data_IF_447441146124
#
_entry.id   IF_447441146124
#
_cell.length_a   1.000
_cell.length_b   1.000
_cell.length_c   1.000
_cell.angle_alpha   90.00
_cell.angle_beta   90.00
_cell.angle_gamma   90.00
#
_symmetry.space_group_name_H-M   'P 1'
#
loop_
_entity.id
_entity.type
_entity.pdbx_description
1 polymer ?
#
# COMPACT_ATOMS: atom_id res chain seq x y z
N UNK A 1 -36.05 -35.23 -0.08
CA UNK A 1 -35.26 -34.92 1.06
C UNK A 1 -33.97 -33.64 0.85
N UNK A 2 -34.64 -32.20 1.02
CA UNK A 2 -33.76 -31.56 0.56
C UNK A 2 -32.71 -30.88 1.16
N UNK A 3 -31.07 -31.50 0.75
CA UNK A 3 -30.62 -31.41 1.42
C UNK A 3 -30.03 -30.00 1.30
N UNK A 4 -29.93 -29.11 2.50
CA UNK A 4 -29.59 -27.89 2.72
C UNK A 4 -28.33 -27.71 2.35
N UNK A 5 -27.15 -27.89 1.07
CA UNK A 5 -25.82 -27.56 1.30
C UNK A 5 -25.70 -25.90 1.75
N UNK A 6 -25.92 -26.25 3.21
CA UNK A 6 -24.91 -25.01 3.84
C UNK A 6 -23.46 -24.48 2.73
N UNK A 7 -23.38 -23.36 2.05
CA UNK A 7 -22.68 -22.95 1.72
C UNK A 7 -22.00 -21.71 2.71
N UNK A 8 -21.45 -22.71 3.12
CA UNK A 8 -20.61 -22.18 4.50
C UNK A 8 -19.55 -21.59 3.90
N UNK A 9 -19.26 -20.42 3.07
CA UNK A 9 -17.79 -19.75 3.20
C UNK A 9 -16.55 -20.30 4.47
N UNK A 10 -15.82 -21.38 3.84
CA UNK A 10 -14.65 -21.23 4.60
C UNK A 10 -13.93 -22.71 3.82
N UNK A 11 -12.98 -21.95 3.30
CA UNK A 11 -12.18 -22.93 2.29
C UNK A 11 -10.46 -22.75 2.90
N UNK A 12 -9.94 -21.83 3.49
CA UNK A 12 -8.70 -21.44 4.03
C UNK A 12 -9.01 -19.78 4.68
N UNK A 13 -8.69 -19.50 6.14
CA UNK A 13 -8.57 -18.41 6.92
C UNK A 13 -7.83 -17.42 6.00
N UNK A 14 -8.28 -16.04 5.89
CA UNK A 14 -7.15 -15.18 5.00
C UNK A 14 -6.25 -14.72 5.93
N UNK A 15 -5.12 -13.95 4.95
CA UNK A 15 -3.86 -13.51 6.09
C UNK A 15 -4.27 -12.89 6.87
N UNK A 16 -5.36 -11.79 7.07
CA UNK A 16 -5.71 -11.00 7.98
C UNK A 16 -6.00 -11.80 9.40
N UNK A 17 -6.59 -12.80 8.72
CA UNK A 17 -7.78 -13.52 10.28
C UNK A 17 -6.57 -14.57 10.30
N UNK A 18 -5.30 -14.81 9.81
CA UNK A 18 -4.06 -15.75 10.85
C UNK A 18 -3.43 -14.83 11.36
N UNK A 19 -3.12 -13.49 10.78
CA UNK A 19 -2.43 -12.70 12.00
C UNK A 19 -3.02 -11.76 12.54
N UNK A 20 -4.48 -12.20 12.94
CA UNK A 20 -5.47 -11.14 13.76
C UNK A 20 -5.03 -10.34 14.83
N UNK A 21 -4.64 -10.91 15.46
CA UNK A 21 -4.13 -11.01 16.84
C UNK A 21 -2.54 -9.86 16.54
N UNK A 22 -1.87 -10.14 15.68
CA UNK A 22 -0.58 -9.30 15.91
C UNK A 22 -1.45 -7.44 14.86
N UNK A 23 -2.38 -7.70 14.04
CA UNK A 23 -3.38 -6.31 13.42
C UNK A 23 -3.74 -6.12 14.71
N UNK A 24 -4.23 -6.33 15.46
CA UNK A 24 -5.62 -6.01 16.10
C UNK A 24 -3.84 -5.54 17.15
N UNK A 25 -2.88 -6.10 17.70
CA UNK A 25 -2.29 -5.09 18.93
C UNK A 25 -1.31 -4.10 18.19
N UNK A 26 -1.48 -4.19 16.83
CA UNK A 26 -0.68 -2.63 16.29
C UNK A 26 -1.95 -1.39 16.04
N UNK A 27 -3.18 -1.92 15.84
CA UNK A 27 -4.02 -1.24 15.85
C UNK A 27 -4.51 -0.19 17.21
N UNK A 28 -4.56 -0.96 18.35
CA UNK A 28 -4.48 -0.94 19.69
C UNK A 28 -3.52 -0.37 20.10
N UNK A 29 -2.50 0.08 19.12
CA UNK A 29 -1.35 0.50 20.15
C UNK A 29 -0.51 0.03 20.65
N UNK A 30 -0.92 -1.51 21.14
CA UNK A 30 0.40 -1.87 21.48
C UNK A 30 1.55 -3.00 20.78
N UNK A 31 2.59 -1.89 20.66
CA UNK A 31 3.23 -2.21 19.68
C UNK A 31 4.21 -3.42 20.14
N UNK A 32 4.44 -2.88 21.68
CA UNK A 32 5.31 -4.26 22.42
C UNK A 32 4.88 -5.04 22.42
N UNK A 33 3.79 -5.89 22.11
CA UNK A 33 2.88 -7.24 22.35
C UNK A 33 3.33 -7.55 21.03
N UNK A 34 3.02 -6.72 19.61
CA UNK A 34 2.82 -7.24 18.19
C UNK A 34 4.69 -7.14 17.77
N UNK A 35 5.80 -6.90 18.96
CA UNK A 35 6.58 -7.10 18.55
C UNK A 35 7.33 -8.20 19.03
N UNK A 36 6.77 -8.57 20.86
CA UNK A 36 6.80 -10.11 21.07
C UNK A 36 6.73 -11.09 19.73
N UNK A 37 5.44 -10.47 19.57
CA UNK A 37 4.74 -11.88 18.45
C UNK A 37 5.64 -12.05 17.64
N UNK A 38 6.23 -11.00 16.85
CA UNK A 38 6.93 -11.23 15.66
C UNK A 38 8.52 -11.64 15.78
N UNK A 39 9.35 -11.55 17.09
CA UNK A 39 9.84 -12.36 17.61
C UNK A 39 10.05 -13.59 17.75
N UNK A 40 9.21 -13.86 18.17
CA UNK A 40 8.87 -15.46 18.81
C UNK A 40 8.74 -16.77 17.75
N UNK A 41 7.98 -15.65 16.61
CA UNK A 41 8.56 -16.13 15.17
C UNK A 41 9.14 -16.04 13.58
N UNK A 42 10.51 -15.45 14.41
CA UNK A 42 11.31 -14.69 13.05
C UNK A 42 12.12 -15.86 12.21
N UNK A 43 12.58 -16.87 13.04
CA UNK A 43 13.20 -17.60 12.69
C UNK A 43 12.50 -18.46 11.73
N UNK A 44 11.51 -18.65 11.79
CA UNK A 44 10.56 -19.46 11.00
C UNK A 44 9.95 -18.36 9.89
N UNK A 45 9.35 -16.84 10.34
CA UNK A 45 8.95 -16.23 9.18
C UNK A 45 10.10 -15.69 8.35
N UNK A 46 11.72 -15.68 8.22
CA UNK A 46 12.21 -15.19 7.51
C UNK A 46 12.82 -16.08 6.54
N UNK A 47 12.32 -17.44 7.12
CA UNK A 47 12.35 -18.65 5.71
C UNK A 47 11.29 -18.95 5.30
N UNK A 48 10.17 -18.06 5.28
CA UNK A 48 8.97 -18.64 4.60
C UNK A 48 8.29 -17.94 3.46
N UNK A 49 7.64 -18.45 3.52
CA UNK A 49 7.00 -17.34 2.01
C UNK A 49 6.19 -15.93 2.25
N UNK A 50 6.82 -15.60 3.45
CA UNK A 50 6.22 -14.47 3.96
C UNK A 50 6.75 -13.43 4.73
N UNK A 51 8.39 -13.78 3.90
CA UNK A 51 9.30 -13.11 4.46
C UNK A 51 9.03 -11.80 4.37
N UNK A 52 9.01 -11.20 3.23
CA UNK A 52 8.81 -9.56 2.77
C UNK A 52 7.75 -9.26 4.06
N UNK A 53 6.53 -9.66 4.43
CA UNK A 53 5.66 -9.43 4.53
C UNK A 53 6.17 -9.21 6.60
N UNK A 54 6.96 -10.10 6.56
CA UNK A 54 7.77 -9.98 8.19
C UNK A 54 8.51 -8.64 8.34
N UNK A 55 9.39 -8.91 7.44
CA UNK A 55 10.61 -7.67 7.87
C UNK A 55 9.82 -6.56 7.31
N UNK A 56 8.49 -6.44 6.68
CA UNK A 56 7.78 -4.73 6.27
C UNK A 56 7.43 -4.69 7.66
N UNK A 57 6.55 -5.85 7.95
CA UNK A 57 5.87 -5.60 9.43
C UNK A 57 6.25 -5.11 10.56
N UNK A 58 7.85 -5.58 10.19
CA UNK A 58 8.88 -5.71 11.84
C UNK A 58 9.62 -4.39 11.68
N UNK A 59 9.76 -3.60 10.50
CA UNK A 59 10.36 -2.57 10.36
C UNK A 59 9.52 -1.20 10.38
N UNK A 60 8.25 -1.30 10.46
CA UNK A 60 6.85 -0.27 10.86
C UNK A 60 6.89 -0.77 12.41
N UNK A 61 6.79 -1.80 12.76
CA UNK A 61 6.69 -1.87 14.69
C UNK A 61 7.84 -0.89 15.20
N UNK A 62 8.80 -1.31 14.69
CA UNK A 62 10.40 -0.93 15.03
C UNK A 62 10.23 0.41 14.92
N UNK A 63 9.52 1.41 13.65
CA UNK A 63 9.80 2.82 13.30
C UNK A 63 8.93 3.55 14.42
N UNK A 64 7.85 2.77 14.55
CA UNK A 64 6.79 3.71 15.36
C UNK A 64 6.98 3.65 16.99
N UNK A 65 8.00 2.64 17.39
CA UNK A 65 9.05 2.55 18.36
C UNK A 65 9.87 3.13 18.59
N UNK A 66 10.76 4.33 17.83
CA UNK A 66 11.79 4.69 17.96
C UNK A 66 12.80 4.00 17.87
N UNK A 67 12.79 2.98 17.49
CA UNK A 67 13.86 1.81 16.84
C UNK A 67 14.45 1.66 15.30
N UNK A 68 14.98 2.86 15.17
CA UNK A 68 15.05 3.88 13.68
C UNK A 68 16.45 2.61 13.28
N UNK A 69 17.43 2.16 14.05
CA UNK A 69 18.25 1.23 13.37
C UNK A 69 17.78 -0.13 12.79
N UNK A 70 16.99 -0.67 13.76
CA UNK A 70 16.47 -1.96 13.77
C UNK A 70 15.59 -1.75 12.59
N UNK A 71 14.58 -0.65 12.81
CA UNK A 71 13.57 -0.45 11.44
C UNK A 71 14.25 -0.29 10.39
N UNK A 72 15.24 0.12 9.74
CA UNK A 72 16.05 0.18 8.86
C UNK A 72 17.00 -0.67 8.17
N UNK A 73 16.91 -1.55 9.23
CA UNK A 73 17.78 -3.46 9.27
C UNK A 73 16.30 -4.18 8.54
N UNK A 74 15.47 -4.18 8.94
CA UNK A 74 14.42 -4.81 8.36
C UNK A 74 13.76 -4.41 7.11
N UNK A 75 13.76 -3.67 6.74
CA UNK A 75 13.50 -2.31 5.58
C UNK A 75 14.78 -2.74 4.51
N UNK A 76 15.95 -3.11 4.94
CA UNK A 76 17.17 -3.02 3.93
C UNK A 76 16.95 -4.96 3.75
N UNK A 77 16.31 -5.58 4.73
CA UNK A 77 16.41 -7.34 4.10
C UNK A 77 14.95 -7.23 2.98
N UNK A 78 14.03 -6.50 3.07
CA UNK A 78 12.94 -6.26 2.27
C UNK A 78 13.56 -6.10 0.81
N UNK A 79 13.97 -5.20 1.09
CA UNK A 79 14.80 -4.28 -0.26
C UNK A 79 15.94 -5.57 -0.97
N UNK A 80 16.36 -5.77 -0.48
CA UNK A 80 17.39 -6.85 -0.84
C UNK A 80 16.86 -8.34 -1.57
N UNK A 81 15.68 -8.28 -0.86
CA UNK A 81 14.96 -9.68 -1.45
C UNK A 81 14.17 -8.90 -2.68
N UNK A 82 13.71 -7.74 -2.68
CA UNK A 82 12.86 -7.56 -4.27
C UNK A 82 14.13 -7.76 -4.88
N UNK A 83 15.10 -7.46 -4.84
CA UNK A 83 15.63 -6.96 -6.63
C UNK A 83 16.63 -8.65 -6.58
N UNK A 84 16.45 -9.36 -5.51
CA UNK A 84 17.50 -10.78 -5.57
C UNK A 84 15.86 -11.90 -6.19
N UNK A 85 14.89 -11.50 -5.77
CA UNK A 85 13.43 -12.20 -6.47
C UNK A 85 13.39 -12.18 -7.55
N UNK A 86 13.51 -10.44 -8.26
CA UNK A 86 13.12 -10.40 -9.87
C UNK A 86 14.21 -11.10 -10.41
N UNK A 87 15.11 -11.46 -10.20
CA UNK A 87 16.28 -11.87 -10.94
C UNK A 87 16.05 -13.36 -11.31
N UNK A 88 15.79 -13.71 -10.15
CA UNK A 88 15.15 -15.62 -10.00
C UNK A 88 14.02 -15.97 -10.82
N UNK A 89 13.02 -15.21 -10.60
CA UNK A 89 11.72 -15.18 -11.36
C UNK A 89 11.52 -15.60 -12.80
N UNK A 90 12.32 -15.07 -13.39
CA UNK A 90 12.49 -15.12 -14.73
C UNK A 90 12.62 -16.58 -14.92
N UNK A 91 13.21 -17.42 -14.12
CA UNK A 91 14.22 -18.47 -14.44
C UNK A 91 13.18 -19.68 -14.14
N UNK A 92 11.94 -19.62 -13.22
CA UNK A 92 11.20 -20.68 -13.21
C UNK A 92 9.93 -20.73 -13.81
N UNK A 93 10.00 -21.70 -15.05
CA UNK A 93 8.86 -21.77 -15.99
C UNK A 93 7.65 -22.45 -15.48
N UNK A 94 6.60 -21.52 -14.79
CA UNK A 94 5.07 -22.60 -14.80
C UNK A 94 5.04 -22.54 -13.17
N UNK A 95 5.46 -21.90 -12.46
CA UNK A 95 5.33 -21.56 -11.21
C UNK A 95 3.95 -20.53 -11.22
N UNK A 96 3.70 -19.34 -11.82
CA UNK A 96 2.26 -18.86 -12.05
C UNK A 96 1.10 -19.51 -11.77
N UNK A 97 1.28 -20.83 -12.35
CA UNK A 97 -0.17 -21.78 -12.31
C UNK A 97 -0.42 -22.53 -11.17
N UNK A 98 0.49 -22.20 -9.86
CA UNK A 98 0.46 -23.12 -8.69
C UNK A 98 -0.26 -21.64 -7.98
N UNK A 99 -0.89 -23.05 -6.93
CA UNK A 99 -1.88 -21.86 -5.74
C UNK A 99 -0.68 -20.54 -5.13
N UNK A 100 -1.25 -19.11 -5.55
CA UNK A 100 -0.71 -18.39 -5.09
C UNK A 100 -0.11 -18.25 -3.52
N UNK A 101 -0.89 -18.87 -2.92
CA UNK A 101 -0.39 -19.32 -1.37
C UNK A 101 0.80 -20.48 -1.10
N UNK A 102 1.03 -20.89 -2.32
CA UNK A 102 2.63 -21.57 -2.48
C UNK A 102 3.53 -20.75 -3.08
N UNK A 103 3.11 -19.73 -3.87
CA UNK A 103 4.78 -18.72 -4.42
C UNK A 103 5.00 -18.18 -3.12
N UNK A 104 6.09 -17.64 -2.99
CA UNK A 104 6.44 -15.95 -2.42
C UNK A 104 5.61 -14.99 -2.39
N UNK A 105 5.50 -14.20 -1.58
CA UNK A 105 4.91 -12.46 -1.64
C UNK A 105 6.05 -12.02 -1.59
N UNK A 106 6.12 -10.78 -2.56
CA UNK A 106 7.18 -9.89 -3.27
C UNK A 106 6.26 -8.55 -2.88
N UNK A 107 5.46 -8.39 -2.02
CA UNK A 107 4.65 -6.89 -2.06
C UNK A 107 4.50 -6.42 -3.45
N UNK A 108 3.41 -5.38 -3.39
CA UNK A 108 2.89 -4.61 -4.65
C UNK A 108 3.74 -3.64 -5.00
N UNK A 109 3.46 -3.10 -6.18
CA UNK A 109 4.54 -2.06 -6.25
C UNK A 109 4.27 -1.07 -6.01
N UNK A 110 3.14 -0.44 -5.42
CA UNK A 110 3.20 0.72 -4.51
C UNK A 110 3.93 0.29 -2.95
N UNK A 111 3.87 -1.01 -2.53
CA UNK A 111 4.21 -1.41 -1.03
C UNK A 111 5.67 -1.38 -1.25
N UNK A 112 6.15 -1.46 -2.17
CA UNK A 112 8.05 -1.68 -2.19
C UNK A 112 8.39 -0.50 -2.32
N UNK A 113 7.61 1.20 -2.98
CA UNK A 113 7.73 2.40 -2.77
C UNK A 113 8.04 2.41 -1.02
N UNK A 114 7.12 2.06 -0.05
CA UNK A 114 7.17 2.36 0.89
C UNK A 114 8.49 1.96 1.76
N UNK A 115 8.79 1.06 1.16
CA UNK A 115 10.04 0.51 2.05
C UNK A 115 10.97 1.72 2.28
N UNK A 116 11.49 2.45 1.04
CA UNK A 116 12.32 3.95 0.89
C UNK A 116 11.65 4.52 1.85
N UNK A 117 10.21 5.03 1.93
CA UNK A 117 9.70 6.05 2.73
C UNK A 117 9.96 5.93 4.22
N UNK A 118 10.01 4.78 4.65
CA UNK A 118 10.12 4.61 6.30
C UNK A 118 11.49 4.49 6.48
N UNK A 119 12.75 4.18 5.47
CA UNK A 119 13.82 4.31 5.52
C UNK A 119 14.20 5.58 5.65
N UNK A 120 13.87 6.58 5.09
CA UNK A 120 14.45 7.90 5.08
C UNK A 120 13.63 8.44 6.06
N UNK A 121 12.70 8.15 6.28
CA UNK A 121 11.75 9.33 7.74
C UNK A 121 12.55 8.55 9.11
N UNK A 122 13.32 7.35 9.00
CA UNK A 122 14.04 7.05 10.06
C UNK A 122 15.46 7.37 10.20
N UNK A 123 15.97 7.54 8.96
CA UNK A 123 17.30 8.37 8.59
C UNK A 123 17.88 9.55 9.37
N UNK A 124 16.27 10.77 8.61
CA UNK A 124 16.20 12.10 9.07
C UNK A 124 16.03 11.91 10.54
N UNK A 125 15.04 11.10 11.15
CA UNK A 125 14.76 11.22 12.72
C UNK A 125 16.22 11.00 13.41
N UNK A 126 17.32 10.07 12.77
CA UNK A 126 18.76 9.80 13.61
C UNK A 126 19.35 11.00 12.80
N UNK A 127 19.13 11.80 12.61
CA UNK A 127 20.04 13.13 12.11
C UNK A 127 20.78 12.45 11.03
N UNK A 128 20.69 11.33 10.33
CA UNK A 128 20.82 10.74 8.88
C UNK A 128 20.77 11.48 7.91
N UNK A 129 20.86 12.50 7.24
CA UNK A 129 20.36 13.51 6.37
C UNK A 129 21.18 12.89 5.00
N UNK A 130 22.41 12.41 5.07
CA UNK A 130 22.94 12.19 4.28
C UNK A 130 22.48 10.65 3.51
N UNK A 131 21.90 9.42 4.32
CA UNK A 131 21.63 8.39 4.13
C UNK A 131 20.27 8.45 3.70
N UNK A 132 19.20 9.99 4.50
CA UNK A 132 17.64 10.08 3.90
C UNK A 132 18.02 10.33 2.50
N UNK A 133 18.95 11.00 1.95
CA UNK A 133 19.00 11.51 1.10
C UNK A 133 19.42 10.44 -0.29
N UNK A 134 20.14 9.91 0.26
CA UNK A 134 20.37 8.06 -0.73
C UNK A 134 19.40 7.56 -1.09
N UNK A 135 17.98 7.43 0.22
CA UNK A 135 16.89 6.74 -0.13
C UNK A 135 15.87 7.73 -1.03
N UNK A 136 16.16 9.08 -1.33
CA UNK A 136 15.21 9.58 -2.10
C UNK A 136 15.44 9.07 -3.52
N UNK A 137 17.07 8.71 -3.69
CA UNK A 137 17.54 8.52 -4.86
C UNK A 137 16.81 6.89 -5.48
N UNK A 138 17.00 6.42 -4.46
CA UNK A 138 16.88 4.74 -4.38
C UNK A 138 14.86 4.91 -4.81
N UNK A 139 14.35 5.55 -4.08
CA UNK A 139 12.13 6.09 -4.72
C UNK A 139 12.77 6.24 -6.44
N UNK A 140 13.59 7.40 -6.58
CA UNK A 140 13.57 8.19 -7.54
C UNK A 140 13.53 6.66 -9.31
N UNK A 141 14.72 5.95 -8.96
CA UNK A 141 15.05 4.94 -9.32
C UNK A 141 14.17 4.00 -9.91
N UNK A 142 13.63 3.27 -8.45
CA UNK A 142 12.34 2.75 -8.43
C UNK A 142 10.89 3.28 -9.26
N UNK A 143 10.47 4.50 -9.24
CA UNK A 143 9.55 5.09 -10.07
C UNK A 143 10.11 4.99 -11.65
N UNK A 144 11.24 5.15 -11.96
CA UNK A 144 11.63 5.22 -13.39
C UNK A 144 11.42 3.30 -13.89
N UNK A 145 11.53 2.62 -13.05
CA UNK A 145 11.39 1.27 -13.16
C UNK A 145 9.72 1.14 -13.42
N UNK A 146 8.76 1.59 -12.51
CA UNK A 146 7.58 1.69 -12.28
C UNK A 146 7.18 2.40 -13.91
N UNK A 147 7.34 3.37 -13.69
CA UNK A 147 7.23 3.99 -14.80
C UNK A 147 7.26 2.93 -16.53
N UNK A 148 8.78 2.67 -16.26
CA UNK A 148 8.52 1.66 -18.01
C UNK A 148 8.27 0.50 -17.76
N UNK A 149 8.18 -0.06 -16.42
CA UNK A 149 6.75 -1.24 -16.44
C UNK A 149 5.67 -1.22 -17.47
N UNK A 150 5.19 0.08 -16.67
CA UNK A 150 3.67 0.62 -17.35
C UNK A 150 3.46 1.36 -18.25
N UNK A 151 3.04 1.43 -19.57
CA UNK A 151 3.31 2.06 -20.67
C UNK A 151 1.41 2.76 -21.16
N UNK A 152 0.84 2.28 -20.55
CA UNK A 152 -0.78 2.90 -20.49
C UNK A 152 -1.48 4.11 -19.54
N UNK A 153 -1.80 4.93 -19.77
CA UNK A 153 -2.31 6.06 -19.24
C UNK A 153 -3.35 6.08 -18.03
N UNK A 154 -4.02 4.65 -17.83
CA UNK A 154 -5.03 4.72 -16.52
C UNK A 154 -4.21 3.77 -16.06
N UNK A 155 -3.15 3.43 -15.54
CA UNK A 155 -2.20 2.69 -14.68
C UNK A 155 -1.33 2.97 -14.04
N UNK A 156 -1.16 2.63 -12.97
CA UNK A 156 -0.55 3.33 -11.54
C UNK A 156 1.16 3.10 -12.29
N UNK A 157 1.37 4.24 -12.88
CA UNK A 157 2.94 4.26 -13.10
C UNK A 157 4.19 6.04 -12.43
N UNK A 158 3.22 6.38 -11.79
CA UNK A 158 4.01 7.56 -11.22
C UNK A 158 3.20 8.14 -9.70
N UNK A 159 3.99 7.99 -8.98
CA UNK A 159 3.32 8.50 -7.60
C UNK A 159 4.13 10.58 -6.78
N UNK A 160 2.96 11.11 -6.81
CA UNK A 160 2.91 12.34 -6.68
C UNK A 160 3.94 12.28 -5.20
N UNK A 161 3.55 11.50 -4.01
CA UNK A 161 3.45 11.37 -2.86
C UNK A 161 4.74 11.11 -2.62
N UNK A 162 5.59 10.52 -3.39
CA UNK A 162 6.73 10.34 -3.44
C UNK A 162 7.62 10.74 -3.54
N UNK A 163 7.50 12.25 -4.65
CA UNK A 163 7.93 13.27 -4.63
C UNK A 163 7.91 14.42 -4.19
N UNK A 164 6.48 14.74 -3.22
CA UNK A 164 6.85 15.16 -2.62
C UNK A 164 7.36 15.20 -1.22
N UNK A 165 7.60 13.60 -0.79
CA UNK A 165 8.57 13.28 0.50
C UNK A 165 9.95 13.58 -0.06
N UNK A 166 10.17 13.14 -1.34
CA UNK A 166 12.19 13.39 -1.58
C UNK A 166 12.38 14.99 -1.74
N UNK A 167 11.28 16.14 -1.97
CA UNK A 167 10.88 16.95 -1.79
C UNK A 167 11.21 18.06 -0.71
N UNK A 168 10.09 17.59 0.41
CA UNK A 168 10.62 17.92 2.17
C UNK A 168 11.96 17.58 2.94
N UNK A 169 12.56 16.50 1.70
CA UNK A 169 13.79 15.76 2.38
C UNK A 169 14.69 16.37 2.25
N UNK A 170 15.43 16.69 0.91
CA UNK A 170 15.58 17.75 0.27
C UNK A 170 16.06 18.87 0.67
N UNK A 171 14.62 19.97 0.91
CA UNK A 171 14.57 20.94 1.53
C UNK A 171 15.22 20.79 2.80
N UNK A 172 14.86 19.98 3.51
CA UNK A 172 15.04 19.71 4.78
C UNK A 172 16.76 19.71 5.07
N UNK A 173 17.62 19.19 3.72
CA UNK A 173 19.17 19.49 3.52
C UNK A 173 19.70 20.56 3.17
N UNK A 174 18.81 21.29 3.10
CA UNK A 174 18.70 22.54 2.39
C UNK A 174 19.32 22.81 0.83
N UNK A 175 19.19 21.54 0.26
CA UNK A 175 18.72 21.16 -1.45
C UNK A 175 17.84 21.32 -2.03
N UNK A 176 17.49 22.80 -2.34
CA UNK A 176 16.47 23.53 -2.16
C UNK A 176 15.90 23.55 -4.23
N UNK A 177 17.27 23.03 -4.64
CA UNK A 177 17.20 23.26 -6.03
C UNK A 177 16.19 21.45 -6.60
N UNK A 178 16.65 20.89 -6.05
CA UNK A 178 16.21 19.35 -6.38
C UNK A 178 15.01 19.48 -5.50
N UNK A 179 14.56 20.26 -4.19
CA UNK A 179 13.46 20.08 -3.84
C UNK A 179 12.14 20.71 -4.58
N UNK A 180 12.42 22.07 -5.11
CA UNK A 180 11.90 22.22 -6.05
C UNK A 180 11.55 21.64 -7.29
N UNK A 181 12.27 20.91 -7.75
CA UNK A 181 12.02 19.70 -8.75
C UNK A 181 11.43 18.97 -8.16
N UNK A 182 11.29 18.12 -7.31
CA UNK A 182 10.44 17.30 -6.59
C UNK A 182 9.14 17.39 -6.46
N UNK A 183 9.24 18.98 -6.00
CA UNK A 183 7.81 19.82 -5.05
C UNK A 183 7.20 19.87 -6.75
N UNK A 184 7.49 20.78 -8.05
CA UNK A 184 7.34 20.72 -9.57
C UNK A 184 6.91 19.40 -10.18
N UNK A 185 7.44 18.43 -9.70
CA UNK A 185 6.94 17.09 -10.78
C UNK A 185 5.93 16.05 -9.58
N UNK A 186 5.73 16.71 -8.43
CA UNK A 186 4.38 16.32 -7.73
C UNK A 186 3.15 16.89 -8.59
N UNK A 187 3.20 18.17 -8.53
CA UNK A 187 2.63 18.81 -8.95
C UNK A 187 1.78 18.83 -10.14
N UNK A 188 2.96 18.13 -11.06
CA UNK A 188 2.55 17.61 -12.24
C UNK A 188 1.42 16.25 -12.51
N UNK A 189 1.98 15.68 -11.53
CA UNK A 189 1.20 14.53 -11.35
C UNK A 189 0.01 14.41 -10.52
N UNK A 190 -0.53 15.58 -9.63
CA UNK A 190 -1.49 15.70 -8.86
C UNK A 190 -2.49 16.54 -9.87
N UNK A 191 -1.99 17.71 -10.90
CA UNK A 191 -2.68 17.61 -11.98
C UNK A 191 -3.42 17.11 -12.84
N UNK A 192 -2.41 15.78 -13.13
CA UNK A 192 -2.36 15.05 -14.28
C UNK A 192 -3.42 13.41 -14.04
N UNK A 193 -2.26 12.41 -13.82
CA UNK A 193 -2.90 11.27 -13.41
C UNK A 193 -3.65 11.20 -12.10
N UNK A 194 -3.45 11.59 -10.76
CA UNK A 194 -3.94 11.56 -9.94
C UNK A 194 -5.26 12.58 -9.51
N UNK A 195 -5.26 13.50 -10.41
CA UNK A 195 -7.10 14.13 -10.47
C UNK A 195 -7.73 12.98 -11.18
N UNK A 196 -7.12 12.51 -12.23
CA UNK A 196 -7.66 11.85 -13.08
C UNK A 196 -8.64 10.46 -12.50
N UNK A 197 -7.53 9.57 -11.84
CA UNK A 197 -7.26 7.95 -10.98
C UNK A 197 -7.57 7.93 -9.86
N UNK A 198 -7.52 9.03 -8.82
CA UNK A 198 -7.74 8.86 -7.52
C UNK A 198 -8.61 10.12 -7.27
N UNK A 199 -8.80 11.34 -7.91
CA UNK A 199 -9.85 12.14 -7.95
C UNK A 199 -8.95 13.86 -6.60
N UNK A 200 -7.71 13.30 -6.55
CA UNK A 200 -6.62 13.73 -5.60
C UNK A 200 -6.86 15.22 -5.84
N UNK A 201 -6.86 16.36 -5.46
CA UNK A 201 -6.21 17.37 -5.92
C UNK A 201 -4.96 17.99 -5.34
N UNK A 202 -4.51 18.96 -5.56
CA UNK A 202 -2.84 19.35 -5.31
C UNK A 202 -3.71 19.69 -4.02
N UNK A 203 -2.36 19.40 -2.78
CA UNK A 203 -2.04 19.58 -1.54
C UNK A 203 -1.70 21.45 -1.14
N UNK A 204 -2.35 21.91 -0.27
CA UNK A 204 -2.35 23.22 0.10
C UNK A 204 -1.01 23.96 0.06
N UNK A 205 -0.48 22.75 0.91
CA UNK A 205 1.03 22.87 1.65
C UNK A 205 1.88 22.98 0.21
N UNK A 206 1.60 22.31 -0.64
CA UNK A 206 2.68 21.69 -1.56
C UNK A 206 2.90 22.80 -2.91
N UNK A 207 1.79 23.87 -3.17
CA UNK A 207 1.72 25.09 -3.58
C UNK A 207 2.83 25.61 -2.66
N UNK A 208 2.71 26.36 -1.29
CA UNK A 208 3.43 27.55 -0.92
C UNK A 208 4.68 26.90 -0.64
N UNK A 209 5.36 25.23 -0.59
CA UNK A 209 6.31 24.74 -0.75
C UNK A 209 6.85 24.63 -2.11
N UNK A 210 6.57 24.74 -2.54
CA UNK A 210 6.61 24.47 -4.10
C UNK A 210 7.13 26.15 -4.51
N UNK A 211 6.45 27.33 -4.28
CA UNK A 211 6.73 28.79 -4.49
C UNK A 211 8.06 29.27 -3.79
N UNK A 212 8.11 28.62 -2.00
CA UNK A 212 9.17 28.70 -1.84
C UNK A 212 10.64 28.75 -1.97
N UNK A 213 9.96 27.14 -1.97
CA UNK A 213 11.63 26.62 -2.76
C UNK A 213 11.84 27.18 -4.20
N UNK A 214 11.11 27.78 -4.51
CA UNK A 214 11.38 28.37 -6.09
C UNK A 214 12.37 29.73 -5.40
N UNK A 215 11.92 30.17 -5.17
CA UNK A 215 12.74 31.56 -4.33
C UNK A 215 13.87 31.52 -3.38
N UNK A 216 14.28 29.94 -2.76
CA UNK A 216 14.94 29.85 -2.44
C UNK A 216 16.24 29.69 -2.76
N UNK A 217 15.97 28.80 -4.26
CA UNK A 217 16.93 28.13 -5.52
C UNK A 217 17.68 29.33 -6.19
N UNK A 218 16.56 30.79 -5.78
CA UNK A 218 16.69 32.34 -7.26
C UNK A 218 16.50 31.69 -8.22
N UNK A 219 15.10 30.96 -8.76
CA UNK A 219 14.20 30.55 -10.01
C UNK A 219 13.39 31.35 -10.13
N UNK A 220 13.49 32.62 -9.99
CA UNK A 220 12.46 33.67 -9.27
C UNK A 220 11.08 33.76 -10.51
N UNK A 221 11.34 33.36 -11.68
CA UNK A 221 10.55 33.63 -12.69
C UNK A 221 9.33 32.29 -12.45
N UNK A 222 9.76 31.27 -12.34
CA UNK A 222 9.17 29.87 -11.88
C UNK A 222 8.22 30.41 -9.90
N UNK A 223 8.87 31.36 -9.55
CA UNK A 223 8.15 31.73 -8.06
C UNK A 223 6.90 32.65 -8.55
N UNK A 224 7.26 33.48 -9.50
CA UNK A 224 6.76 34.93 -9.44
C UNK A 224 5.22 33.68 -10.70
N UNK A 225 5.58 33.03 -11.39
CA UNK A 225 4.54 32.04 -12.44
C UNK A 225 3.71 30.99 -11.29
N UNK A 226 3.92 30.41 -10.21
CA UNK A 226 3.23 30.01 -9.06
C UNK A 226 2.32 30.63 -8.40
N UNK A 227 3.34 31.78 -7.67
CA UNK A 227 2.68 32.57 -6.83
C UNK A 227 1.56 33.40 -8.03
N UNK A 228 0.89 33.29 -8.85
CA UNK A 228 0.17 33.84 -10.30
C UNK A 228 -0.66 32.78 -10.36
N UNK A 229 -0.13 31.64 -10.79
CA UNK A 229 -0.93 30.18 -10.94
C UNK A 229 -2.04 30.63 -9.65
N UNK A 230 -1.55 30.44 -8.45
CA UNK A 230 -2.06 29.64 -7.24
C UNK A 230 -2.64 31.18 -6.31
N UNK A 231 -2.54 32.45 -7.04
CA UNK A 231 -3.46 33.25 -6.50
C UNK A 231 -2.86 33.47 -5.38
N UNK A 232 -1.23 32.63 -4.38
CA UNK A 232 -0.98 33.13 -2.87
C UNK A 232 -0.37 33.95 -2.69
N UNK A 233 -0.78 34.44 -1.63
CA UNK A 233 0.09 35.65 -0.61
C UNK A 233 1.68 34.79 -0.18
N UNK A 234 2.79 35.68 -0.91
CA UNK A 234 4.11 34.77 -0.44
C UNK A 234 4.89 36.11 0.04
N UNK A 235 5.60 35.81 1.28
CA UNK A 235 6.43 36.24 1.89
C UNK A 235 8.11 35.23 1.94
N UNK A 236 9.15 36.02 1.43
CA UNK A 236 10.46 34.98 2.11
C UNK A 236 10.58 35.11 3.01
N UNK A 237 10.83 33.96 3.69
CA UNK A 237 11.43 33.33 5.21
C UNK A 237 12.80 33.54 5.67
N UNK A 238 12.81 34.30 6.75
CA UNK A 238 13.78 34.91 7.25
C UNK A 238 14.95 33.48 6.78
N UNK A 239 16.10 34.18 6.91
CA UNK A 239 17.33 33.12 6.75
C UNK A 239 17.55 31.91 7.77
N UNK A 240 17.80 32.20 8.81
CA UNK A 240 17.60 31.77 9.92
C UNK A 240 16.14 30.97 11.06
N UNK A 241 14.89 31.50 9.44
CA UNK A 241 13.72 30.74 10.31
C UNK A 241 13.91 29.14 10.18
N UNK A 242 13.16 28.67 11.14
CA UNK A 242 13.11 26.75 11.51
C UNK A 242 12.13 26.61 11.11
N UNK A 243 11.57 25.08 10.87
CA UNK A 243 10.45 24.63 10.11
C UNK A 243 10.09 23.14 10.91
N UNK A 244 9.26 22.92 11.18
CA UNK A 244 8.09 21.95 11.69
C UNK A 244 7.71 20.91 10.41
N UNK A 245 7.89 19.89 9.81
CA UNK A 245 7.05 19.68 8.80
C UNK A 245 6.67 17.99 9.41
N UNK A 246 5.34 18.37 9.98
CA UNK A 246 4.24 17.04 10.25
C UNK A 246 3.60 16.46 9.27
N UNK A 247 4.04 14.97 9.44
CA UNK A 247 3.94 13.86 8.46
C UNK A 247 2.53 13.55 9.52
N UNK A 248 1.37 13.21 8.91
CA UNK A 248 0.46 12.35 9.63
C UNK A 248 -0.01 11.41 9.09
N UNK A 249 0.94 9.73 9.34
CA UNK A 249 -0.07 8.58 8.61
C UNK A 249 -1.45 8.38 9.42
N UNK A 250 -2.63 8.07 8.84
CA UNK A 250 -3.58 7.98 9.37
C UNK A 250 -4.33 6.67 8.93
N UNK A 251 -5.03 5.59 9.84
CA UNK A 251 -5.34 4.71 9.73
C UNK A 251 -4.35 3.73 9.96
N UNK A 252 -5.22 2.50 9.28
CA UNK A 252 -4.44 1.18 8.81
C UNK A 252 -4.76 0.89 6.99
N UNK A 253 -4.19 0.49 5.90
CA UNK A 253 -4.67 0.78 4.65
C UNK A 253 -5.43 -0.84 4.39
N UNK A 254 -5.92 -0.96 2.93
CA UNK A 254 -7.27 -2.16 3.32
C UNK A 254 -6.03 -3.51 3.75
N UNK A 255 -7.01 -4.51 3.93
CA UNK A 255 -6.88 -5.91 3.95
C UNK A 255 -7.12 -6.66 2.46
N UNK A 256 -6.48 -7.70 2.39
CA UNK A 256 -7.11 -8.54 0.91
C UNK A 256 -8.13 -9.63 1.78
N UNK A 257 -9.20 -9.96 0.96
CA UNK A 257 -9.87 -10.88 0.93
C UNK A 257 -9.86 -11.58 -0.04
N UNK A 258 -10.88 -12.12 -0.28
CA UNK A 258 -11.06 -13.88 -1.34
C UNK A 258 -12.88 -12.93 -2.02
N UNK A 259 -12.75 -13.14 -3.17
CA UNK A 259 -14.43 -13.19 -3.54
C UNK A 259 -14.63 -14.33 -4.85
N UNK A 260 -15.62 -15.21 -4.69
CA UNK A 260 -15.97 -16.58 -5.51
C UNK A 260 -16.70 -16.36 -6.44
N UNK A 261 -16.62 -16.30 -8.07
CA UNK A 261 -17.13 -16.19 -9.29
C UNK A 261 -17.24 -17.55 -9.89
N UNK A 262 -18.46 -17.73 -10.37
CA UNK A 262 -19.27 -18.95 -11.00
C UNK A 262 -19.21 -18.38 -12.48
N UNK A 263 -18.38 -19.53 -13.32
CA UNK A 263 -18.28 -19.42 -14.76
C UNK A 263 -18.55 -20.68 -15.45
N UNK A 264 -19.74 -20.81 -16.29
CA UNK A 264 -20.37 -21.66 -17.48
C UNK A 264 -18.84 -21.85 -18.39
N UNK A 265 -18.47 -23.20 -18.47
CA UNK A 265 -17.70 -23.86 -19.31
C UNK A 265 -18.71 -23.64 -20.99
N UNK A 266 -18.00 -23.33 -22.10
CA UNK A 266 -18.90 -23.13 -23.22
C UNK A 266 -17.34 -24.15 -24.30
N UNK A 267 -18.11 -25.05 -24.58
CA UNK A 267 -16.51 -25.33 -25.77
C UNK A 267 -17.07 -25.26 -27.25
N UNK A 268 -16.45 -24.97 -28.01
CA UNK A 268 -16.13 -25.28 -29.67
C UNK A 268 -15.37 -26.51 -30.03
N UNK A 269 -15.98 -26.16 -31.80
CA UNK A 269 -15.59 -27.54 -32.40
C UNK A 269 -14.11 -27.78 -32.74
N UNK A 270 -13.34 -25.90 -32.59
CA UNK A 270 -12.10 -26.07 -33.02
C UNK A 270 -11.19 -25.87 -31.71
N UNK A 271 -11.02 -26.78 -30.72
CA UNK A 271 -10.91 -26.86 -29.25
C UNK A 271 -10.49 -25.98 -28.32
N UNK A 272 -11.24 -24.81 -28.52
CA UNK A 272 -11.07 -23.52 -27.48
C UNK A 272 -12.16 -23.51 -26.60
N UNK A 273 -12.22 -23.54 -25.82
CA UNK A 273 -12.91 -23.28 -24.29
C UNK A 273 -13.49 -21.79 -24.10
N UNK A 274 -14.26 -21.76 -23.97
CA UNK A 274 -14.73 -20.41 -23.26
C UNK A 274 -15.33 -20.10 -21.44
N UNK A 275 -14.60 -19.58 -20.29
CA UNK A 275 -15.39 -19.55 -19.36
C UNK A 275 -16.24 -18.01 -19.60
N UNK A 276 -17.58 -18.22 -19.27
CA UNK A 276 -18.76 -17.10 -19.59
C UNK A 276 -18.99 -16.81 -18.01
N UNK A 277 -19.12 -15.54 -17.24
CA UNK A 277 -20.11 -15.22 -16.35
C UNK A 277 -20.87 -14.03 -16.79
N UNK A 278 -22.38 -13.79 -17.35
CA UNK A 278 -23.04 -13.09 -17.93
C UNK A 278 -23.35 -11.96 -16.87
N UNK A 279 -23.15 -12.22 -15.50
CA UNK A 279 -23.55 -11.06 -14.47
C UNK A 279 -22.27 -9.89 -14.65
N UNK A 280 -21.22 -10.53 -14.83
CA UNK A 280 -19.92 -9.70 -14.81
C UNK A 280 -19.34 -9.23 -16.21
N UNK A 281 -20.24 -9.75 -17.57
CA UNK A 281 -19.80 -9.80 -18.56
C UNK A 281 -18.54 -10.20 -19.02
N UNK A 282 -17.98 -11.05 -18.63
CA UNK A 282 -16.93 -11.73 -18.61
C UNK A 282 -17.09 -12.86 -19.43
N UNK A 283 -15.89 -13.10 -20.51
CA UNK A 283 -15.50 -14.55 -21.50
C UNK A 283 -14.00 -14.20 -21.80
N UNK A 284 -13.25 -15.25 -21.26
CA UNK A 284 -11.89 -16.19 -21.33
C UNK A 284 -11.86 -17.25 -22.39
N UNK A 285 -11.41 -17.03 -22.88
CA UNK A 285 -11.16 -17.71 -24.22
C UNK A 285 -9.76 -18.43 -23.83
N UNK A 286 -9.64 -20.12 -23.72
CA UNK A 286 -8.27 -20.34 -23.84
C UNK A 286 -8.07 -21.32 -24.86
N UNK A 287 -6.86 -21.99 -25.57
CA UNK A 287 -6.53 -22.84 -26.15
C UNK A 287 -6.65 -24.12 -24.97
N UNK A 288 -7.42 -25.40 -25.25
CA UNK A 288 -6.67 -26.46 -24.27
C UNK A 288 -6.43 -27.20 -25.22
N UNK A 289 -5.21 -28.43 -24.67
CA UNK A 289 -4.49 -29.36 -25.39
C UNK A 289 -5.74 -31.03 -25.57
N UNK A 290 -5.60 -31.00 -26.98
CA UNK A 290 -6.58 -31.90 -27.39
C UNK A 290 -6.40 -33.59 -25.96
N UNK A 291 -5.41 -33.08 -24.91
CA UNK A 291 -5.48 -34.68 -24.25
C UNK A 291 -5.47 -34.22 -23.26
N UNK A 292 -6.51 -32.70 -22.89
CA UNK A 292 -7.17 -32.47 -21.29
C UNK A 292 -8.96 -32.72 -21.67
N UNK A 293 -9.17 -34.00 -20.87
CA UNK A 293 -10.70 -34.00 -20.84
C UNK A 293 -11.20 -33.13 -20.25
N UNK A 294 -11.97 -32.05 -20.47
CA UNK A 294 -13.00 -31.62 -20.47
C UNK A 294 -14.37 -31.65 -20.15
N UNK A 295 -14.63 -32.59 -20.76
CA UNK A 295 -15.77 -32.68 -21.07
C UNK A 295 -16.75 -33.46 -20.12
N UNK A 296 -16.64 -33.70 -18.91
CA UNK A 296 -17.89 -33.52 -17.24
C UNK A 296 -17.95 -32.57 -16.67
N UNK A 297 -17.16 -31.39 -17.30
CA UNK A 297 -17.21 -29.69 -16.87
C UNK A 297 -18.10 -28.96 -17.39
N UNK A 298 -19.30 -28.68 -16.65
CA UNK A 298 -20.33 -27.62 -17.07
C UNK A 298 -20.08 -25.85 -16.84
N UNK A 299 -19.58 -26.01 -15.40
CA UNK A 299 -19.43 -24.83 -14.87
C UNK A 299 -18.06 -24.94 -13.65
N UNK A 300 -17.80 -23.88 -13.74
CA UNK A 300 -16.08 -23.56 -12.76
C UNK A 300 -16.31 -22.65 -11.62
N UNK A 301 -16.04 -22.82 -10.15
CA UNK A 301 -15.86 -21.52 -9.35
C UNK A 301 -14.20 -21.38 -9.10
N UNK A 302 -14.36 -20.51 -9.67
CA UNK A 302 -12.61 -19.36 -9.46
C UNK A 302 -12.91 -18.62 -8.40
N UNK A 303 -11.71 -18.45 -7.39
CA UNK A 303 -11.75 -17.78 -6.67
C UNK A 303 -10.72 -16.64 -6.54
N UNK A 304 -11.07 -15.27 -6.40
CA UNK A 304 -9.72 -13.86 -6.85
C UNK A 304 -10.02 -12.96 -5.60
N UNK A 305 -8.89 -12.32 -5.38
CA UNK A 305 -8.05 -11.33 -4.67
C UNK A 305 -8.97 -9.92 -4.26
N UNK A 306 -9.61 -9.38 -3.39
CA UNK A 306 -10.19 -8.50 -3.43
C UNK A 306 -9.90 -7.65 -2.04
N UNK A 307 -9.80 -6.04 -2.89
CA UNK A 307 -9.32 -5.43 -1.04
C UNK A 307 -10.71 -5.04 -0.89
N UNK A 308 -10.33 -4.96 0.56
CA UNK A 308 -11.33 -4.67 2.16
C UNK A 308 -10.98 -3.82 2.63
N UNK A 309 -11.65 -2.32 2.43
CA UNK A 309 -11.19 -1.11 3.25
C UNK A 309 -11.20 -1.17 4.76
N UNK A 310 -9.98 -0.79 5.59
CA UNK A 310 -10.23 -0.24 6.96
C UNK A 310 -10.52 1.03 6.99
N UNK A 311 -11.35 1.48 7.61
CA UNK A 311 -12.52 3.04 6.94
C UNK A 311 -11.39 3.32 8.11
N UNK A 312 -11.62 5.09 8.09
CA UNK A 312 -10.52 5.50 9.26
C UNK A 312 -11.45 6.03 10.22
N UNK A 313 -10.63 6.24 11.02
CA UNK A 313 -11.12 6.40 12.62
C UNK A 313 -11.02 8.32 12.93
N UNK A 314 -10.09 8.94 12.62
CA UNK A 314 -9.91 10.37 12.11
C UNK A 314 -10.28 10.59 11.00
N UNK A 315 -10.88 12.04 10.51
CA UNK A 315 -11.11 12.78 9.22
C UNK A 315 -10.49 13.68 9.08
N UNK A 316 -10.03 14.57 9.81
CA UNK A 316 -9.13 15.51 9.76
C UNK A 316 -8.34 15.48 10.86
N UNK A 317 -7.32 16.92 10.54
CA UNK A 317 -6.45 17.04 11.87
C UNK A 317 -6.25 18.37 11.52
N UNK A 318 -5.90 19.27 12.41
CA UNK A 318 -5.01 20.60 12.50
C UNK A 318 -4.35 20.72 13.41
N UNK A 319 -3.35 21.42 12.83
CA UNK A 319 -2.25 21.48 13.83
C UNK A 319 -1.83 23.07 13.95
N UNK A 320 -1.36 23.35 15.72
CA UNK A 320 -1.23 24.74 15.63
C UNK A 320 -0.01 25.15 16.34
N UNK A 321 0.92 26.14 16.35
CA UNK A 321 1.66 26.82 17.56
C UNK A 321 0.94 28.24 18.21
N UNK A 322 1.83 28.64 18.84
CA UNK A 322 1.13 30.44 19.18
C UNK A 322 0.46 31.05 18.14
N UNK A 323 1.45 30.96 17.33
CA UNK A 323 1.18 32.18 15.76
C UNK A 323 0.47 32.14 15.41
N UNK A 324 0.04 30.30 14.82
CA UNK A 324 -0.60 30.23 13.39
C UNK A 324 -1.32 28.52 13.88
N UNK A 325 -2.33 28.16 13.10
CA UNK A 325 -2.75 27.25 12.44
C UNK A 325 -3.44 26.69 11.33
N UNK A 326 -3.14 25.48 10.92
CA UNK A 326 -3.08 25.22 9.83
C UNK A 326 -3.56 23.48 9.89
N UNK A 327 -4.53 23.23 8.79
CA UNK A 327 -4.63 21.70 8.48
C UNK A 327 -4.06 20.91 7.92
N UNK A 328 -4.13 20.32 8.07
CA UNK A 328 -3.22 19.14 7.18
C UNK A 328 -4.21 18.67 6.26
N UNK A 329 -3.17 18.50 4.90
CA UNK A 329 -3.38 18.00 3.50
C UNK A 329 -2.92 16.88 3.06
N UNK A 330 -4.27 15.98 2.65
CA UNK A 330 -4.01 14.66 1.85
C UNK A 330 -2.66 14.33 1.16
N UNK A 331 -1.97 13.95 1.58
CA UNK A 331 -0.91 13.23 0.31
C UNK A 331 -1.10 12.47 -0.41
N UNK A 332 -1.67 11.29 0.10
CA UNK A 332 -1.45 10.16 -0.46
C UNK A 332 -2.65 9.12 0.03
N UNK A 333 -3.93 8.56 -0.54
CA UNK A 333 -4.45 7.57 -0.15
C UNK A 333 -4.28 6.38 -0.69
N UNK A 334 -3.35 5.51 0.18
CA UNK A 334 -2.67 4.36 -0.10
C UNK A 334 -3.61 3.24 -0.20
N UNK A 335 -4.85 3.64 0.03
CA UNK A 335 -5.89 2.68 0.15
C UNK A 335 -6.45 2.75 -1.50
N UNK A 336 -6.95 4.07 -1.78
CA UNK A 336 -7.03 4.30 -3.20
C UNK A 336 -6.26 3.37 -4.18
N UNK A 337 -4.69 4.01 -4.03
CA UNK A 337 -4.02 3.07 -5.15
C UNK A 337 -3.78 1.63 -4.72
N UNK A 338 -4.04 0.93 -3.69
CA UNK A 338 -4.09 -0.44 -3.26
C UNK A 338 -5.07 -1.23 -4.12
N UNK A 339 -6.36 -0.89 -4.52
CA UNK A 339 -7.25 -0.88 -5.16
C UNK A 339 -7.12 -0.93 -6.46
N UNK A 340 -6.81 0.39 -6.64
CA UNK A 340 -5.90 0.71 -8.33
C UNK A 340 -5.03 -0.45 -8.91
N UNK A 341 -3.69 -0.62 -8.11
CA UNK A 341 -3.37 -2.02 -8.28
C UNK A 341 -3.89 -2.76 -8.51
N UNK A 342 -4.46 -3.48 -7.67
CA UNK A 342 -5.03 -4.97 -8.27
C UNK A 342 -6.16 -4.58 -9.28
N UNK A 343 -7.15 -4.04 -9.42
CA UNK A 343 -7.81 -3.49 -10.50
C UNK A 343 -7.08 -3.64 -11.95
N UNK A 344 -5.95 -2.71 -12.00
CA UNK A 344 -5.41 -2.87 -13.37
C UNK A 344 -4.78 -3.98 -13.78
N UNK A 345 -4.77 -5.15 -12.96
CA UNK A 345 -3.93 -6.39 -13.11
C UNK A 345 -5.25 -7.61 -12.89
N UNK A 346 -6.66 -7.18 -12.17
CA UNK A 346 -7.49 -8.23 -12.41
C UNK A 346 -7.66 -8.78 -13.72
N UNK A 347 -7.70 -9.03 -14.92
CA UNK A 347 -7.64 -9.63 -16.05
C UNK A 347 -6.75 -10.43 -16.05
N UNK A 348 -5.59 -10.66 -15.85
CA UNK A 348 -4.27 -11.12 -15.18
C UNK A 348 -4.43 -12.36 -14.20
N UNK A 349 -5.23 -11.82 -13.16
CA UNK A 349 -5.78 -12.62 -12.35
C UNK A 349 -6.75 -13.38 -12.28
N UNK A 350 -7.68 -12.98 -12.92
CA UNK A 350 -9.17 -13.95 -13.73
C UNK A 350 -8.10 -14.81 -14.69
N UNK A 351 -7.25 -14.69 -15.51
CA UNK A 351 -7.09 -15.49 -16.75
C UNK A 351 -6.01 -16.78 -16.03
N UNK A 352 -4.92 -16.35 -15.31
CA UNK A 352 -4.69 -17.51 -14.35
C UNK A 352 -5.04 -18.16 -13.77
N UNK A 353 -5.97 -17.67 -12.82
CA UNK A 353 -6.75 -18.38 -12.04
C UNK A 353 -7.85 -19.38 -12.79
N UNK A 354 -8.28 -19.33 -13.89
CA UNK A 354 -9.27 -19.77 -14.37
C UNK A 354 -8.72 -21.03 -15.02
N UNK A 355 -7.35 -20.88 -16.10
CA UNK A 355 -6.63 -22.01 -16.32
C UNK A 355 -6.06 -22.66 -15.24
N UNK A 356 -5.28 -22.22 -14.14
CA UNK A 356 -5.52 -23.09 -13.16
C UNK A 356 -5.86 -24.21 -12.42
N UNK A 357 -7.55 -23.59 -12.06
CA UNK A 357 -8.97 -23.93 -12.01
C UNK A 357 -9.49 -25.06 -13.22
N UNK A 358 -9.39 -24.95 -14.37
CA UNK A 358 -9.33 -26.10 -15.72
C UNK A 358 -8.07 -27.35 -15.70
N UNK A 359 -6.94 -27.05 -15.70
CA UNK A 359 -5.97 -27.56 -15.47
C UNK A 359 -6.29 -29.31 -14.24
N UNK A 360 -6.33 -28.08 -13.06
CA UNK A 360 -6.48 -29.30 -11.83
C UNK A 360 -7.91 -29.83 -11.83
N UNK A 361 -8.95 -29.56 -12.76
CA UNK A 361 -9.75 -30.30 -12.85
C UNK A 361 -9.88 -31.26 -13.72
N UNK A 362 -9.53 -31.04 -15.26
CA UNK A 362 -8.75 -31.77 -15.84
C UNK A 362 -8.00 -32.85 -15.59
N UNK A 363 -7.21 -33.05 -14.52
CA UNK A 363 -6.43 -33.78 -13.71
C UNK A 363 -7.12 -34.77 -12.69
N UNK A 364 -8.38 -34.02 -12.21
CA UNK A 364 -9.16 -34.60 -11.64
C UNK A 364 -10.12 -35.60 -12.33
N UNK A 365 -10.62 -35.03 -13.79
CA UNK A 365 -11.22 -36.08 -14.56
C UNK A 365 -10.67 -37.65 -14.75
N UNK A 366 -9.35 -37.20 -15.24
CA UNK A 366 -8.38 -38.24 -15.78
C UNK A 366 -8.47 -39.19 -14.61
N UNK A 367 -8.01 -39.02 -13.56
CA UNK A 367 -8.27 -40.00 -12.13
C UNK A 367 -9.58 -40.34 -12.30
N UNK A 368 -10.51 -39.98 -12.07
CA UNK A 368 -12.02 -40.56 -12.06
C UNK A 368 -12.65 -41.23 -13.42
N UNK A 369 -12.03 -41.60 -14.56
CA UNK A 369 -12.11 -42.32 -15.50
C UNK A 369 -13.24 -43.79 -15.42
N UNK A 370 -12.48 -44.42 -13.98
CA UNK A 370 -13.33 -45.37 -13.87
C UNK A 370 -14.47 -45.55 -13.10
N UNK A 371 -15.01 -44.41 -12.65
CA UNK A 371 -16.38 -43.95 -11.68
C UNK A 371 -16.54 -42.82 -11.71
N UNK A 372 -17.91 -42.37 -12.55
CA UNK A 372 -18.96 -41.74 -12.86
C UNK A 372 -19.02 -40.67 -11.33
N UNK A 373 -19.32 -41.18 -10.89
CA UNK A 373 -19.86 -41.38 -9.31
C UNK A 373 -18.66 -40.09 -8.22
N UNK A 374 -17.51 -40.59 -8.49
CA UNK A 374 -16.13 -39.86 -7.97
C UNK A 374 -15.59 -39.00 -8.75
N UNK A 375 -15.61 -38.76 -10.37
CA UNK A 375 -15.24 -37.70 -10.80
C UNK A 375 -16.06 -36.09 -10.69
N UNK A 376 -18.00 -36.34 -10.50
CA UNK A 376 -18.26 -34.87 -9.77
C UNK A 376 -18.19 -34.45 -8.03
N UNK A 377 -17.74 -35.65 -7.50
CA UNK A 377 -17.51 -35.57 -5.63
C UNK A 377 -15.71 -35.03 -6.13
N UNK A 378 -14.94 -35.56 -6.77
CA UNK A 378 -13.03 -35.04 -7.06
C UNK A 378 -13.29 -33.65 -7.55
N UNK A 379 -13.92 -33.05 -8.56
CA UNK A 379 -14.24 -31.51 -9.39
C UNK A 379 -14.53 -31.08 -8.38
N UNK A 380 -15.60 -31.02 -7.48
CA UNK A 380 -16.13 -30.22 -6.05
C UNK A 380 -14.70 -30.13 -5.32
N UNK A 381 -14.12 -31.33 -4.91
CA UNK A 381 -13.15 -31.52 -3.89
C UNK A 381 -11.76 -30.12 -4.68
N UNK A 382 -11.64 -30.49 -5.67
CA UNK A 382 -10.64 -30.34 -6.03
C UNK A 382 -11.12 -28.65 -6.42
N UNK A 383 -11.98 -27.93 -6.70
CA UNK A 383 -12.22 -26.27 -6.13
C UNK A 383 -12.40 -25.85 -5.26
N UNK A 384 -12.65 -26.52 -3.65
CA UNK A 384 -12.35 -26.25 -2.83
C UNK A 384 -10.57 -25.93 -2.15
N UNK A 385 -9.62 -26.67 -3.11
CA UNK A 385 -8.59 -26.27 -2.87
C UNK A 385 -7.95 -24.70 -3.74
N UNK A 386 -8.62 -24.17 -4.09
CA UNK A 386 -8.37 -22.98 -4.91
C UNK A 386 -8.63 -21.98 -4.02
N UNK A 387 -7.56 -20.73 -3.86
CA UNK A 387 -7.92 -19.94 -2.40
C UNK A 387 -7.18 -18.40 -3.38
N UNK A 388 -7.56 -17.06 -3.24
CA UNK A 388 -6.74 -16.19 -3.83
C UNK A 388 -5.60 -15.73 -3.02
N UNK A 389 -4.51 -15.14 -3.40
CA UNK A 389 -3.34 -14.60 -2.75
C UNK A 389 -4.25 -13.66 -1.76
N UNK A 390 -4.52 -13.71 -0.34
CA UNK A 390 -5.02 -12.72 0.74
C UNK A 390 -3.84 -11.71 1.23
N UNK A 391 -3.21 -11.73 0.99
CA UNK A 391 -1.45 -11.43 1.20
C UNK A 391 -1.57 -9.92 0.80
N UNK A 392 -1.29 -8.84 1.86
CA UNK A 392 -0.68 -7.57 2.00
C UNK A 392 0.19 -6.91 3.05
N UNK A 393 1.01 -5.87 2.62
CA UNK A 393 0.95 -5.05 3.67
C UNK A 393 -0.11 -4.55 4.63
N UNK A 394 -0.62 -4.80 5.67
CA UNK A 394 -1.67 -4.74 6.59
C UNK A 394 -1.00 -3.38 7.56
N UNK A 395 0.08 -3.37 7.83
CA UNK A 395 0.52 -1.94 8.77
C UNK A 395 0.83 -0.74 8.21
N UNK A 396 0.71 -0.57 6.42
CA UNK A 396 0.79 0.60 5.91
C UNK A 396 -0.46 1.61 6.35
N UNK A 397 0.02 2.66 6.38
CA UNK A 397 -1.31 3.79 6.75
C UNK A 397 -2.32 3.88 5.76
N UNK A 398 -3.48 3.95 5.76
CA UNK A 398 -4.89 4.21 5.37
C UNK A 398 -4.38 5.41 4.28
N UNK A 399 -3.99 6.55 5.17
CA UNK A 399 -3.90 8.18 3.96
C UNK A 399 -2.50 8.73 4.58
N UNK A 400 -1.67 8.87 4.33
CA UNK A 400 -1.06 10.14 4.66
C UNK A 400 -0.96 11.16 4.60
N UNK A 401 -0.96 12.40 5.27
CA UNK A 401 -1.21 14.10 5.15
C UNK A 401 0.50 14.71 5.55
N UNK A 402 0.04 16.07 5.28
CA UNK A 402 0.96 16.74 5.87
C UNK A 402 1.06 18.64 6.02
N UNK A 403 1.61 19.07 6.64
CA UNK A 403 1.63 20.69 6.48
C UNK A 403 3.21 20.77 7.25
N UNK A 404 3.55 21.91 7.13
CA UNK A 404 4.50 23.00 7.93
C UNK A 404 4.57 23.90 8.15
N UNK A 405 4.76 24.28 9.81
CA UNK A 405 4.78 25.13 10.56
C UNK A 405 5.97 25.74 10.57
N UNK A 406 5.96 27.24 10.87
CA UNK A 406 7.36 27.91 11.23
C UNK A 406 6.78 28.02 12.70
N UNK A 407 8.23 28.00 12.97
CA UNK A 407 8.75 27.49 14.67
C UNK A 407 9.95 28.66 15.26
N UNK A 408 10.14 28.88 16.00
CA UNK A 408 11.24 29.95 16.69
C UNK A 408 12.65 28.55 17.07
N UNK A 409 13.45 28.89 16.23
CA UNK A 409 14.79 28.30 16.58
C UNK A 409 15.61 28.36 18.24
N UNK A 410 16.14 27.52 18.25
CA UNK A 410 17.09 27.26 19.68
C UNK A 410 15.83 27.33 20.62
N UNK A 411 14.98 27.64 20.23
CA UNK A 411 13.69 27.07 22.05
C UNK A 411 12.29 25.93 21.51
N UNK A 412 12.27 25.64 22.66
CA UNK A 412 11.04 24.40 22.55
C UNK A 412 9.88 25.39 22.12
N UNK A 413 9.00 24.73 21.57
CA UNK A 413 8.10 25.08 20.66
C UNK A 413 6.79 24.11 21.01
N UNK A 414 5.79 24.36 21.34
CA UNK A 414 4.84 23.86 21.89
C UNK A 414 3.86 23.22 20.17
N UNK A 415 3.67 22.31 19.74
CA UNK A 415 2.73 22.35 18.45
C UNK A 415 1.49 21.54 19.60
N UNK A 416 0.19 22.00 19.06
CA UNK A 416 -1.21 21.34 19.64
C UNK A 416 -1.68 20.45 18.48
N UNK A 417 -2.57 19.46 18.64
CA UNK A 417 -2.73 18.84 17.14
C UNK A 417 -4.01 18.31 17.68
N UNK A 418 -4.93 18.60 17.34
CA UNK A 418 -6.63 18.69 17.13
C UNK A 418 -7.24 17.66 16.12
N UNK A 419 -7.10 16.38 16.97
CA UNK A 419 -7.93 15.55 15.52
C UNK A 419 -9.48 14.98 15.74
N UNK A 420 -10.17 15.21 14.72
CA UNK A 420 -11.20 14.93 14.52
C UNK A 420 -11.73 13.68 14.37
N UNK A 421 -12.52 12.97 15.28
CA UNK A 421 -13.06 11.49 14.95
C UNK A 421 -14.33 11.67 13.73
N UNK A 422 -14.57 10.53 13.30
CA UNK A 422 -16.02 10.02 12.24
C UNK A 422 -17.26 10.67 13.04
N UNK A 423 -17.34 10.85 14.51
CA UNK A 423 -18.46 11.57 15.00
C UNK A 423 -18.74 12.87 15.53
N UNK A 424 -17.09 13.60 14.69
CA UNK A 424 -16.95 15.39 14.93
C UNK A 424 -16.37 15.63 16.51
N UNK A 425 -15.88 14.46 17.33
CA UNK A 425 -15.47 14.61 18.29
C UNK A 425 -13.81 15.18 18.09
N UNK A 426 -13.42 16.23 18.97
CA UNK A 426 -12.12 16.04 19.03
C UNK A 426 -11.06 15.59 19.94
N UNK A 427 -10.13 14.84 19.60
CA UNK A 427 -9.39 14.83 20.62
C UNK A 427 -7.61 15.30 20.48
N UNK A 428 -7.44 16.05 21.63
CA UNK A 428 -6.39 17.25 21.43
C UNK A 428 -4.75 16.27 21.60
N UNK A 429 -3.72 16.71 21.39
CA UNK A 429 -2.70 15.94 21.36
C UNK A 429 -1.11 16.93 21.47
N UNK A 430 -0.37 17.10 22.57
CA UNK A 430 0.36 18.29 22.46
C UNK A 430 1.86 17.38 22.25
N UNK A 431 2.81 18.17 21.31
CA UNK A 431 4.05 17.51 21.57
C UNK A 431 4.97 18.94 20.75
N UNK A 432 6.48 18.57 21.36
CA UNK A 432 7.25 19.73 21.47
C UNK A 432 8.68 19.60 20.25
N UNK A 433 8.83 20.29 19.78
CA UNK A 433 10.04 20.62 18.85
C UNK A 433 10.80 21.40 19.03
N UNK A 434 12.31 21.49 19.66
CA UNK A 434 13.36 22.19 19.45
C UNK A 434 14.64 22.16 18.16
N UNK A 435 14.23 23.11 17.44
CA UNK A 435 15.08 22.85 16.33
C UNK A 435 16.06 23.87 16.22
N UNK A 436 17.27 23.70 15.61
CA UNK A 436 18.35 24.58 15.41
C UNK A 436 17.97 25.98 13.91
N UNK A 437 18.96 27.27 14.28
CA UNK A 437 18.76 28.11 13.20
C UNK A 437 18.61 27.18 11.46
N UNK A 438 17.54 27.26 10.92
CA UNK A 438 17.29 26.97 9.62
C UNK A 438 16.94 25.58 9.49
N UNK A 439 17.01 25.17 10.93
CA UNK A 439 16.29 23.80 10.60
C UNK A 439 14.87 23.36 9.86
N UNK A 440 14.52 21.88 9.43
CA UNK A 440 13.49 21.82 9.20
C UNK A 440 13.78 20.33 10.21
N UNK A 441 12.26 20.43 11.39
CA UNK A 441 12.75 19.25 12.28
C UNK A 441 11.30 18.49 11.08
N UNK A 442 11.28 17.29 10.59
CA UNK A 442 10.83 15.78 9.81
C UNK A 442 9.93 15.50 11.56
N UNK A 443 8.49 15.43 11.24
CA UNK A 443 8.22 14.69 13.06
C UNK A 443 6.91 14.10 12.54
N UNK A 444 6.74 12.64 12.00
CA UNK A 444 5.87 11.86 11.63
C UNK A 444 5.18 11.31 12.77
N UNK A 445 3.64 11.31 12.63
CA UNK A 445 2.68 10.86 13.46
C UNK A 445 1.71 9.50 12.82
N UNK A 446 1.68 8.36 14.02
CA UNK A 446 1.12 7.60 13.39
C UNK A 446 -0.49 7.80 14.81
N UNK A 447 -1.57 7.66 13.75
CA UNK A 447 -2.79 7.06 14.00
C UNK A 447 -3.01 5.77 14.19
N UNK A 448 -3.57 4.78 14.73
CA UNK A 448 -3.85 3.30 13.88
C UNK A 448 -4.98 2.94 14.53
N UNK A 449 -5.70 3.61 14.69
CA UNK A 449 -7.56 3.71 15.14
C UNK A 449 -8.21 3.59 13.56
N UNK A 450 -9.15 2.38 13.73
CA UNK A 450 -10.17 2.57 12.66
C UNK A 450 -11.38 2.23 13.31
N UNK A 451 -12.45 2.53 12.80
CA UNK A 451 -13.51 1.78 12.77
C UNK A 451 -14.11 1.00 12.38
N UNK A 452 -13.13 -0.28 11.67
CA UNK A 452 -13.56 -1.40 11.58
C UNK A 452 -14.63 -2.18 12.41
N UNK A 453 -14.30 -1.68 14.11
CA UNK A 453 -14.02 -2.74 14.91
C UNK A 453 -15.88 -2.51 15.33
N UNK A 454 -16.32 -1.59 14.49
CA UNK A 454 -17.66 -1.29 15.24
C UNK A 454 -18.72 -1.48 14.14
N UNK A 455 -18.77 -2.23 12.96
CA UNK A 455 -19.63 -2.47 11.77
C UNK A 455 -19.48 -3.59 11.52
N UNK A 456 -18.34 -4.71 11.78
CA UNK A 456 -18.50 -6.26 12.21
C UNK A 456 -18.61 -6.56 13.62
N UNK A 457 -20.15 -7.06 14.33
CA UNK A 457 -19.89 -7.72 15.34
C UNK A 457 -19.52 -9.07 15.96
N UNK A 458 -17.87 -9.48 16.16
CA UNK A 458 -17.59 -10.28 16.47
C UNK A 458 -17.55 -9.97 17.71
N UNK A 459 -18.09 -10.33 18.92
CA UNK A 459 -18.11 -10.24 19.64
C UNK A 459 -16.94 -10.49 20.88
N UNK A 460 -16.49 -9.45 21.68
CA UNK A 460 -15.28 -9.70 22.36
C UNK A 460 -16.13 -10.61 23.56
N UNK A 461 -16.31 -11.99 24.13
CA UNK A 461 -16.14 -12.56 24.47
C UNK A 461 -15.18 -12.08 25.53
N UNK A 462 -15.02 -11.47 27.03
CA UNK A 462 -14.49 -10.94 27.89
C UNK A 462 -13.40 -11.63 28.50
#
# INVERSE_FOLDING_TARGET
MLLLVLLGSCVAPTYYQKFYKFNKSVSDGNLVEAEKMMKSEQAKMEKSRLRFLFWVNAGVVASMQGKFEESNAYFEKADLFIEDYQKNFLEEGGAFLLNPNLSTYQGEDHEKLMINYYKALNYYQMGKYDEAVVECKRMDIRLHQLSEKYSSENKFSEDAFIHVLMGIIYDGTGDYNNAFIAYRNALEIYEGEYANLFKMQVPEQLKQDLVRTADLSGIYDERDRFIKKFDLSYERPASDQAHAVIIWNNGLGPIKDEWGINFTLVRYDDGWVSFVNDNYHMNFRFQVSDDTDLSGITWIRAVFPKYVERPLYYKSAIVSTETESRPLSLLEDVNAVSFKVLEERMFWEFSKSLLRVALKQAAAAQVSKDNEGLGSALSILGSLTESADTRNWQTLPHSIYYTRLDVEANKENAIEMDLTNVNGQVEQHSFKVKPTEGETVLFPINTMATTFWYLRGYQVTQ
#
